data_IF_413310113131
#
_entry.id   IF_413310113131
#
_cell.length_a   1.000
_cell.length_b   1.000
_cell.length_c   1.000
_cell.angle_alpha   90.00
_cell.angle_beta   90.00
_cell.angle_gamma   90.00
#
_symmetry.space_group_name_H-M   'P 1'
#
loop_
_entity.id
_entity.type
_entity.pdbx_description
1 polymer ?
#
# COMPACT_ATOMS: atom_id res chain seq x y z
N UNK A 1 -5.31 31.47 -4.51
CA UNK A 1 -4.10 30.72 -4.00
C UNK A 1 -4.83 29.63 -3.53
N UNK A 2 -5.26 28.17 -4.06
CA UNK A 2 -5.60 27.54 -3.49
C UNK A 2 -5.16 26.98 -2.84
N UNK A 3 -5.21 26.46 -1.08
CA UNK A 3 -4.40 25.51 -0.14
C UNK A 3 -4.28 24.58 -1.02
N UNK A 4 -3.15 23.70 -1.24
CA UNK A 4 -3.46 22.47 -1.81
C UNK A 4 -3.79 21.35 -0.95
N UNK A 5 -4.57 20.26 -1.58
CA UNK A 5 -5.67 19.50 -1.27
C UNK A 5 -5.25 18.56 -0.51
N UNK A 6 -4.78 18.43 1.14
CA UNK A 6 -5.04 16.91 1.29
C UNK A 6 -5.58 16.05 1.13
N UNK A 7 -5.81 15.20 0.75
CA UNK A 7 -6.43 13.98 -0.11
C UNK A 7 -6.61 12.55 -0.06
N UNK A 8 -7.31 12.11 0.26
CA UNK A 8 -7.83 10.47 0.33
C UNK A 8 -7.81 9.87 -1.00
N UNK A 9 -7.07 8.87 -2.13
CA UNK A 9 -7.17 7.89 -2.61
C UNK A 9 -7.30 6.47 -2.47
N UNK A 10 -7.77 5.81 -3.35
CA UNK A 10 -7.64 4.86 -3.42
C UNK A 10 -6.39 4.23 -4.07
N UNK A 11 -5.88 2.36 -3.84
CA UNK A 11 -4.89 2.40 -4.21
C UNK A 11 -4.73 1.06 -4.14
N UNK A 12 -4.60 0.23 -5.47
CA UNK A 12 -4.44 -1.13 -5.73
C UNK A 12 -3.10 -1.10 -6.19
N UNK A 13 -2.44 -2.45 -5.33
CA UNK A 13 -0.97 -2.78 -5.53
C UNK A 13 -0.39 -4.34 -5.66
N UNK A 14 0.49 -4.87 -6.26
CA UNK A 14 0.91 -6.07 -5.48
C UNK A 14 2.17 -5.99 -5.36
N UNK A 15 2.28 -7.20 -4.09
CA UNK A 15 3.74 -6.67 -3.93
C UNK A 15 4.50 -8.82 -3.56
N UNK A 16 5.46 -8.62 -3.51
CA UNK A 16 6.46 -10.12 -3.56
C UNK A 16 6.49 -10.25 -2.19
N UNK A 17 6.35 -10.72 -1.02
CA UNK A 17 6.39 -10.73 0.43
C UNK A 17 7.84 -11.81 0.38
N UNK A 18 8.24 -10.89 0.98
CA UNK A 18 9.48 -11.71 1.76
C UNK A 18 9.93 -11.99 2.80
N UNK A 19 10.81 -13.33 3.14
CA UNK A 19 10.60 -14.25 4.86
C UNK A 19 10.56 -13.21 5.42
N UNK A 20 9.88 -13.09 6.50
CA UNK A 20 9.49 -12.34 7.92
C UNK A 20 8.04 -12.22 7.85
N UNK A 21 7.72 -11.24 8.62
CA UNK A 21 6.58 -11.00 9.21
C UNK A 21 5.97 -10.05 8.17
N UNK A 22 4.85 -10.24 7.79
CA UNK A 22 4.10 -10.01 6.76
C UNK A 22 3.87 -7.97 6.94
N UNK A 23 2.95 -7.62 8.17
CA UNK A 23 2.26 -6.15 8.42
C UNK A 23 3.47 -5.19 8.00
N UNK A 24 4.83 -5.74 8.39
CA UNK A 24 5.74 -4.43 8.52
C UNK A 24 5.83 -4.56 7.30
N UNK A 25 5.98 -5.19 5.69
CA UNK A 25 6.40 -5.27 4.73
C UNK A 25 5.19 -4.87 3.94
N UNK A 26 4.11 -4.78 4.26
CA UNK A 26 2.88 -4.24 4.14
C UNK A 26 2.72 -2.93 4.12
N UNK A 27 2.68 -2.67 5.34
CA UNK A 27 3.02 -0.89 5.58
C UNK A 27 4.22 -0.57 5.04
N UNK A 28 4.92 -0.77 5.03
CA UNK A 28 6.52 -0.21 4.60
C UNK A 28 6.06 0.00 2.84
N UNK A 29 5.56 -0.71 1.99
CA UNK A 29 5.00 -0.42 1.17
C UNK A 29 3.77 0.04 0.71
N UNK A 30 3.00 0.72 1.30
CA UNK A 30 1.87 1.44 1.45
C UNK A 30 2.49 3.03 1.52
N UNK A 31 2.99 3.12 2.58
CA UNK A 31 3.82 4.23 3.24
C UNK A 31 4.56 4.78 2.17
N UNK A 32 5.11 4.19 1.26
CA UNK A 32 5.88 4.69 -0.22
C UNK A 32 4.44 5.58 -0.89
N UNK A 33 3.17 5.37 -0.58
CA UNK A 33 2.37 5.68 -1.54
C UNK A 33 1.42 6.46 -0.47
N UNK A 34 1.34 7.16 0.58
CA UNK A 34 1.05 8.24 1.74
C UNK A 34 0.42 7.40 3.38
N UNK A 35 -0.32 8.31 3.63
CA UNK A 35 -0.44 7.30 4.96
C UNK A 35 -1.42 6.45 5.43
N UNK A 36 -1.66 5.04 5.60
CA UNK A 36 -2.63 3.86 4.92
C UNK A 36 -3.21 4.34 6.56
N UNK A 37 -4.86 4.41 5.40
CA UNK A 37 -5.95 4.24 6.63
C UNK A 37 -6.76 3.13 6.94
N UNK A 38 -7.17 2.21 5.46
CA UNK A 38 -7.32 0.80 5.48
C UNK A 38 -6.70 0.31 4.36
N UNK A 39 -6.49 -1.37 4.47
CA UNK A 39 -5.95 -1.81 3.75
C UNK A 39 -7.13 -3.44 3.37
N UNK A 40 -6.63 -4.17 2.76
CA UNK A 40 -7.00 -5.15 2.48
C UNK A 40 -6.15 -6.34 1.80
N UNK A 41 -5.86 -7.41 2.05
CA UNK A 41 -5.25 -8.40 0.81
C UNK A 41 -6.26 -8.77 -0.01
N UNK A 42 -6.76 -8.51 -1.60
CA UNK A 42 -7.76 -9.30 -2.03
C UNK A 42 -7.30 -10.85 -3.19
N UNK A 43 -6.09 -10.71 -2.92
CA UNK A 43 -5.56 -11.72 -3.61
C UNK A 43 -4.45 -12.32 -3.08
N UNK A 44 -4.02 -13.68 -2.91
CA UNK A 44 -2.80 -14.06 -2.59
C UNK A 44 -2.43 -15.81 -3.61
N UNK A 45 -1.41 -15.09 -4.40
CA UNK A 45 -1.01 -16.97 -4.57
C UNK A 45 0.64 -17.16 -4.83
N UNK A 46 0.75 -18.09 -4.45
CA UNK A 46 2.38 -18.72 -4.81
C UNK A 46 2.69 -18.79 -6.16
N UNK A 47 3.99 -18.05 -6.20
CA UNK A 47 4.36 -18.20 -7.42
C UNK A 47 5.70 -19.47 -7.71
N UNK A 48 5.90 -19.44 -8.98
CA UNK A 48 6.10 -20.55 -9.35
C UNK A 48 8.32 -20.59 -8.69
N UNK A 49 8.55 -19.53 -7.95
CA UNK A 49 9.64 -19.62 -7.21
C UNK A 49 9.50 -19.51 -5.67
N UNK A 50 8.66 -19.86 -5.44
CA UNK A 50 7.75 -20.57 -3.78
C UNK A 50 7.63 -19.40 -2.91
N UNK A 51 8.16 -18.20 -3.79
CA UNK A 51 7.59 -16.76 -2.85
C UNK A 51 5.51 -16.34 -3.21
N UNK A 52 5.39 -15.60 -2.14
CA UNK A 52 3.98 -15.37 -2.08
C UNK A 52 4.22 -14.04 -2.89
N UNK A 53 2.92 -13.40 -3.67
CA UNK A 53 2.54 -12.64 -4.40
C UNK A 53 0.99 -12.28 -3.73
N UNK A 54 1.29 -10.90 -3.61
CA UNK A 54 -0.25 -10.76 -2.69
C UNK A 54 -0.59 -9.14 -3.69
N UNK A 55 -1.99 -9.15 -3.37
CA UNK A 55 -2.43 -7.94 -3.96
C UNK A 55 -3.64 -7.35 -2.84
N UNK A 56 -2.91 -5.89 -2.80
CA UNK A 56 -3.86 -4.72 -2.24
C UNK A 56 -4.44 -4.21 -2.03
N UNK A 57 -5.52 -3.97 -1.76
CA UNK A 57 -6.60 -2.61 -1.85
C UNK A 57 -6.59 -1.54 -0.73
N UNK A 58 -6.02 -0.36 -1.01
CA UNK A 58 -6.09 0.07 -0.11
C UNK A 58 -6.37 1.66 0.19
N UNK A 59 -6.72 2.71 1.08
CA UNK A 59 -7.19 3.80 1.02
C UNK A 59 -5.99 4.67 2.16
N UNK A 60 -5.44 5.46 0.92
CA UNK A 60 -4.17 6.06 1.53
C UNK A 60 -4.25 7.53 1.75
N UNK A 61 -3.88 8.36 2.88
CA UNK A 61 -4.17 9.50 3.09
C UNK A 61 -2.51 10.33 2.55
N UNK A 62 -2.94 11.39 1.56
CA UNK A 62 -1.42 12.07 0.75
C UNK A 62 -1.70 13.19 2.02
N UNK A 63 -0.65 13.92 2.26
CA UNK A 63 -0.20 15.03 2.78
C UNK A 63 -0.31 15.56 1.75
N UNK A 64 -0.99 17.28 1.94
CA UNK A 64 -0.90 18.39 1.12
C UNK A 64 0.55 18.99 0.57
N UNK A 65 0.79 18.57 -0.32
CA UNK A 65 1.97 19.29 -0.98
C UNK A 65 1.74 20.78 -0.62
N UNK A 66 2.42 20.98 0.38
CA UNK A 66 2.46 22.99 0.46
C UNK A 66 3.32 23.52 -1.24
N UNK A 67 3.31 23.40 -1.85
CA UNK A 67 3.98 24.54 -2.96
C UNK A 67 4.08 25.86 -2.39
#
# INVERSE_FOLDING_TARGET
MSPGLSGFRSLALTLVAQPGPLLPQIEAELRQHGAPLRWAITQAVCRSDGRRQLTLEAMVHQPALLV
#
